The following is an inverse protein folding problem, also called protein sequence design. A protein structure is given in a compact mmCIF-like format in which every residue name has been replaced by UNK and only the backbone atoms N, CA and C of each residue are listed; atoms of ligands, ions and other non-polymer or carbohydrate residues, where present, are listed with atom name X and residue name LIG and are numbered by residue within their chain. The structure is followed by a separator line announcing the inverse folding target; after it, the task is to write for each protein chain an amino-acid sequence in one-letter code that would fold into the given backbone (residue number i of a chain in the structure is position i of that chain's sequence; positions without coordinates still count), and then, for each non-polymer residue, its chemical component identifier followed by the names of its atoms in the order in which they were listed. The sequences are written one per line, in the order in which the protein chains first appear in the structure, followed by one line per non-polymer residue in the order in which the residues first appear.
data_IF_874781349048
#
_entry.id   IF_874781349048
#
_cell.length_a   1.000
_cell.length_b   1.000
_cell.length_c   1.000
_cell.angle_alpha   90.00
_cell.angle_beta   90.00
_cell.angle_gamma   90.00
#
_symmetry.space_group_name_H-M   'P 1'
#
loop_
_entity.id
_entity.type
_entity.pdbx_description
1 polymer ?
#
# COMPACT_ATOMS: atom_id res chain seq x y z
N UNK A 1 -0.87 3.87 -7.13
CA UNK A 1 -2.19 5.79 -7.23
C UNK A 1 -3.01 5.30 -8.00
N UNK A 2 -4.00 5.01 -9.28
CA UNK A 2 -4.89 4.75 -10.17
C UNK A 2 -6.07 3.70 -9.28
N UNK A 3 -5.41 2.99 -8.12
CA UNK A 3 -6.78 2.21 -7.19
C UNK A 3 -6.90 3.40 -6.35
N UNK A 4 -6.06 4.48 -5.83
CA UNK A 4 -6.49 5.11 -4.97
C UNK A 4 -7.20 6.46 -5.48
N UNK A 5 -6.95 6.86 -6.38
CA UNK A 5 -7.80 7.92 -7.10
C UNK A 5 -9.03 7.42 -7.94
N UNK A 6 -9.28 5.90 -7.69
CA UNK A 6 -10.97 5.65 -7.89
C UNK A 6 -11.80 5.86 -6.78
N UNK A 7 -10.85 5.54 -5.69
CA UNK A 7 -11.87 5.15 -4.38
C UNK A 7 -12.22 7.02 -4.10
N UNK A 8 -10.92 7.78 -3.93
CA UNK A 8 -11.43 9.35 -3.57
C UNK A 8 -12.36 9.41 -4.46
N UNK A 9 -12.75 9.42 -6.16
CA UNK A 9 -13.55 9.88 -6.59
C UNK A 9 -14.74 9.18 -6.63
N UNK A 10 -15.30 8.05 -5.95
CA UNK A 10 -16.33 7.04 -5.35
C UNK A 10 -16.52 7.13 -4.21
N UNK A 11 -15.93 8.40 -3.21
CA UNK A 11 -15.82 8.84 -1.96
C UNK A 11 -15.88 7.11 -0.66
N UNK A 12 -14.77 6.59 -1.24
CA UNK A 12 -14.58 5.50 -0.55
C UNK A 12 -13.32 5.89 0.70
N UNK A 13 -12.54 6.92 0.57
CA UNK A 13 -11.26 7.07 0.42
C UNK A 13 -11.68 9.10 0.81
N UNK A 14 -11.44 9.74 1.67
CA UNK A 14 -11.50 11.08 1.80
C UNK A 14 -10.03 11.67 1.66
N UNK A 15 -8.84 11.26 1.75
CA UNK A 15 -7.70 12.08 1.50
C UNK A 15 -6.56 10.87 1.03
N UNK A 16 -5.51 11.71 -0.20
CA UNK A 16 -4.19 10.69 -0.69
C UNK A 16 -3.26 11.39 -0.10
N UNK A 17 -2.08 10.52 0.44
CA UNK A 17 -0.62 10.62 1.03
C UNK A 17 -0.15 10.04 -0.76
N UNK A 18 1.42 10.78 -0.48
CA UNK A 18 2.20 10.06 -1.04
C UNK A 18 3.27 9.60 -0.55
N UNK A 19 3.48 10.27 0.77
CA UNK A 19 4.20 9.81 1.60
C UNK A 19 3.68 9.24 2.62
N UNK A 20 4.23 8.37 4.07
CA UNK A 20 4.03 7.89 5.31
C UNK A 20 3.82 9.34 6.33
N UNK A 21 4.90 10.72 5.93
CA UNK A 21 5.02 11.89 7.08
C UNK A 21 3.64 12.54 6.52
N UNK A 22 3.27 12.47 5.51
CA UNK A 22 2.09 13.06 5.04
C UNK A 22 0.74 12.51 5.52
N UNK A 23 0.91 11.38 5.23
CA UNK A 23 -0.21 10.55 5.76
C UNK A 23 -0.57 10.20 7.36
N UNK A 24 0.62 10.56 8.40
CA UNK A 24 0.50 10.37 9.64
C UNK A 24 0.21 12.02 10.07
N UNK A 25 0.72 12.88 9.06
CA UNK A 25 0.41 14.20 9.66
C UNK A 25 -1.50 14.54 9.35
N UNK A 26 -1.72 14.00 7.95
CA UNK A 26 -3.60 14.06 7.88
C UNK A 26 -3.79 13.48 9.40
N UNK A 27 -3.61 12.27 9.48
CA UNK A 27 -4.17 11.13 10.75
C UNK A 27 -4.50 12.32 11.81
N UNK A 28 -2.82 13.35 12.69
CA UNK A 28 -2.40 13.41 13.70
C UNK A 28 -3.67 14.87 13.38
N UNK A 29 -3.92 15.44 12.12
CA UNK A 29 -4.29 17.46 12.16
C UNK A 29 -6.13 16.91 12.44
N UNK A 30 -6.54 15.76 11.98
CA UNK A 30 -8.34 15.51 12.15
C UNK A 30 -8.60 15.27 13.36
N UNK A 31 -9.37 15.68 13.35
CA UNK A 31 -10.45 16.07 14.30
C UNK A 31 -11.70 15.62 14.63
N UNK A 32 -11.66 14.94 13.61
CA UNK A 32 -13.15 14.06 12.63
C UNK A 32 -12.46 12.56 12.17
N UNK A 33 -13.43 11.77 12.28
CA UNK A 33 -12.60 10.31 11.18
C UNK A 33 -12.59 10.54 9.89
N UNK A 34 -11.32 10.18 9.13
CA UNK A 34 -10.46 10.97 8.29
C UNK A 34 -9.78 8.64 7.72
N UNK A 35 -10.54 8.93 6.71
CA UNK A 35 -9.53 7.97 5.71
C UNK A 35 -8.33 8.30 4.47
N UNK A 36 -7.57 7.60 5.03
CA UNK A 36 -6.05 8.25 3.95
C UNK A 36 -5.45 7.09 2.83
N UNK A 37 -5.74 6.89 1.82
CA UNK A 37 -4.81 6.44 0.79
C UNK A 37 -3.23 6.77 0.57
N UNK A 38 -2.63 5.99 1.42
CA UNK A 38 -1.13 6.27 0.98
C UNK A 38 -0.79 5.05 0.17
N UNK A 39 -0.32 5.86 -1.40
CA UNK A 39 0.80 5.47 -1.78
C UNK A 39 1.97 4.72 -1.49
N UNK A 40 2.32 3.43 -1.20
CA UNK A 40 3.28 2.80 -0.75
C UNK A 40 2.96 1.51 -0.93
N UNK A 41 4.10 0.51 -1.07
CA UNK A 41 3.85 -0.91 -0.51
C UNK A 41 3.46 -1.40 0.47
N UNK A 42 2.91 -2.00 1.06
CA UNK A 42 2.34 -2.13 2.44
C UNK A 42 3.60 -2.93 3.55
N UNK A 43 4.96 -3.86 2.84
CA UNK A 43 5.87 -4.31 3.18
C UNK A 43 7.05 -3.28 3.47
N UNK A 44 6.99 -2.08 2.93
CA UNK A 44 7.85 -1.08 3.08
C UNK A 44 6.95 -0.03 4.52
N UNK A 45 5.82 0.05 4.53
CA UNK A 45 5.00 0.92 5.13
C UNK A 45 5.25 0.51 6.52
N UNK A 46 4.84 -1.17 6.56
CA UNK A 46 4.41 -1.59 8.08
C UNK A 46 5.82 -1.75 8.62
N UNK A 47 6.99 -2.43 7.72
CA UNK A 47 8.38 -2.48 8.43
C UNK A 47 8.66 -1.15 9.30
N UNK A 48 8.70 0.18 8.34
CA UNK A 48 8.97 1.44 8.92
C UNK A 48 7.87 1.97 9.61
N UNK A 49 6.47 1.77 10.23
CA UNK A 49 5.74 1.52 11.42
C UNK A 49 6.27 1.27 12.44
N UNK A 50 7.11 -0.32 11.88
CA UNK A 50 7.61 -0.99 13.48
C UNK A 50 8.99 -0.19 13.92
N UNK A 51 9.83 0.52 12.98
CA UNK A 51 11.14 0.90 13.07
C UNK A 51 10.50 2.09 14.10
N UNK A 52 9.74 3.48 13.47
CA UNK A 52 9.49 4.30 13.90
C UNK A 52 8.71 4.35 15.13
N UNK A 53 8.41 2.76 15.90
CA UNK A 53 7.69 2.17 17.28
C UNK A 53 6.06 3.51 17.03
N UNK A 54 5.15 3.57 15.71
CA UNK A 54 3.90 3.81 15.80
C UNK A 54 3.41 2.63 15.66
N UNK A 55 2.34 2.29 16.64
CA UNK A 55 1.41 1.33 16.57
C UNK A 55 -0.32 1.87 16.60
N UNK A 56 -0.97 1.31 15.65
CA UNK A 56 -2.48 1.78 15.15
C UNK A 56 -2.77 1.23 16.50
N UNK A 57 -4.15 1.40 16.53
CA UNK A 57 -5.19 0.34 17.71
C UNK A 57 -5.73 -1.04 17.25
N UNK A 58 -5.69 -0.66 15.59
CA UNK A 58 -5.89 -2.25 14.91
C UNK A 58 -5.54 -1.82 13.85
N UNK A 59 -4.91 -3.27 13.17
CA UNK A 59 -3.72 -3.45 11.94
C UNK A 59 -5.02 -4.84 11.42
N UNK A 60 -4.79 -4.42 10.19
CA UNK A 60 -5.61 -5.69 9.28
C UNK A 60 -4.61 -5.45 8.03
N UNK A 61 -5.31 -6.49 7.32
CA UNK A 61 -4.75 -6.44 5.99
C UNK A 61 -6.27 -7.05 4.58
N UNK A 62 -5.92 -6.37 3.29
CA UNK A 62 -7.03 -7.20 2.30
C UNK A 62 -5.77 -7.09 1.14
N UNK A 63 -4.82 -7.15 0.97
CA UNK A 63 -4.24 -7.24 -0.41
C UNK A 63 -4.55 -8.59 -0.66
N UNK A 64 -4.03 -8.72 -2.18
CA UNK A 64 -4.42 -9.89 -3.02
C UNK A 64 -3.64 -10.89 -2.03
N UNK A 65 -3.40 -11.18 -1.65
CA UNK A 65 -1.89 -12.03 -1.20
C UNK A 65 -2.25 -13.43 -1.35
N UNK A 66 -3.58 -13.57 -1.37
CA UNK A 66 -4.24 -15.10 -2.43
C UNK A 66 -3.60 -15.84 -3.57
N UNK A 67 -3.45 -14.48 -4.27
CA UNK A 67 -2.38 -14.67 -5.90
C UNK A 67 -1.46 -13.77 -5.87
N UNK A 68 -0.14 -14.49 -5.34
CA UNK A 68 0.82 -14.16 -5.12
C UNK A 68 1.73 -13.59 -6.88
N UNK A 69 1.02 -14.05 -7.93
CA UNK A 69 1.63 -13.84 -8.78
C UNK A 69 1.35 -12.92 -9.19
N UNK A 70 -0.08 -12.31 -9.70
CA UNK A 70 -0.98 -10.90 -10.12
C UNK A 70 -1.10 -10.32 -8.87
N UNK A 71 -1.40 -10.47 -7.69
CA UNK A 71 -2.42 -9.78 -6.50
C UNK A 71 -1.66 -9.17 -6.05
N UNK A 72 -0.30 -9.11 -5.51
CA UNK A 72 1.05 -9.00 -4.36
C UNK A 72 2.23 -8.55 -5.18
N UNK A 73 2.23 -7.18 -4.71
CA UNK A 73 3.46 -6.76 -5.81
C UNK A 73 4.79 -6.90 -4.76
N UNK A 74 5.84 -7.60 -5.35
CA UNK A 74 7.16 -8.00 -4.15
C UNK A 74 7.51 -6.62 -3.88
N UNK A 75 8.51 -6.81 -2.68
CA UNK A 75 8.82 -5.57 -2.11
C UNK A 75 9.81 -4.74 -2.88
N UNK A 76 10.02 -3.36 -3.05
CA UNK A 76 11.03 -2.55 -4.00
C UNK A 76 10.84 -2.58 -5.28
N UNK A 77 9.81 -3.63 -5.53
CA UNK A 77 9.40 -3.58 -7.50
C UNK A 77 8.79 -2.33 -7.55
N UNK A 78 8.74 -1.81 -8.98
CA UNK A 78 7.53 -1.45 -9.68
C UNK A 78 6.67 -2.25 -10.01
N UNK A 79 5.32 -0.91 -9.95
CA UNK A 79 4.54 -1.97 -11.37
C UNK A 79 4.83 -2.56 -12.82
N UNK A 80 5.50 -1.62 -12.97
CA UNK A 80 6.05 -1.94 -14.62
C UNK A 80 7.19 -2.99 -14.48
N UNK A 81 7.81 -3.09 -13.76
CA UNK A 81 8.79 -4.37 -13.32
C UNK A 81 7.96 -5.56 -13.09
N UNK A 82 7.30 -5.59 -12.23
CA UNK A 82 6.22 -6.51 -12.01
C UNK A 82 5.45 -7.62 -13.13
N UNK A 83 4.49 -6.02 -13.86
CA UNK A 83 4.16 -7.16 -14.94
C UNK A 83 5.47 -7.14 -16.41
N UNK A 84 6.21 -6.94 -16.15
CA UNK A 84 7.04 -7.35 -16.81
C UNK A 84 7.76 -8.71 -16.43
N UNK A 85 7.58 -9.16 -15.31
CA UNK A 85 8.68 -10.19 -14.61
C UNK A 85 7.30 -11.08 -15.35
N UNK A 86 6.05 -10.87 -14.79
CA UNK A 86 5.23 -11.92 -14.79
C UNK A 86 5.17 -12.57 -16.32
N UNK A 87 5.45 -12.05 -17.74
CA UNK A 87 5.73 -12.75 -18.41
C UNK A 87 7.36 -13.17 -18.61
N UNK A 88 7.81 -13.12 -18.19
CA UNK A 88 8.90 -13.42 -18.12
C UNK A 88 9.56 -14.85 -17.03
N UNK A 89 9.39 -14.59 -16.59
CA UNK A 89 9.54 -15.77 -15.11
C UNK A 89 8.68 -15.40 -13.55
N UNK A 90 7.54 -16.09 -14.43
CA UNK A 90 6.45 -16.47 -12.89
C UNK A 90 6.76 -17.12 -12.08
N UNK A 91 8.04 -18.10 -11.68
CA UNK A 91 8.08 -18.96 -10.61
C UNK A 91 8.69 -17.55 -9.60
N UNK A 92 9.76 -17.03 -10.05
CA UNK A 92 10.68 -15.54 -9.74
C UNK A 92 9.58 -14.40 -9.18
N UNK A 93 8.50 -14.26 -9.63
CA UNK A 93 7.63 -13.66 -9.03
C UNK A 93 6.74 -13.88 -7.41
N UNK A 94 6.08 -15.19 -7.89
CA UNK A 94 5.28 -16.05 -6.75
C UNK A 94 6.47 -16.07 -5.72
N UNK A 95 7.66 -16.54 -5.89
CA UNK A 95 8.84 -16.72 -5.11
C UNK A 95 9.39 -15.18 -4.33
N UNK A 96 8.95 -13.94 -5.06
CA UNK A 96 9.29 -12.09 -4.20
C UNK A 96 8.18 -11.98 -3.93
N UNK A 97 6.71 -12.46 -3.91
CA UNK A 97 5.59 -11.78 -3.49
C UNK A 97 5.88 -12.50 -2.17
#
# INVERSE_FOLDING_TARGET
ESRIDYRLRTGYVDKKATSLDEALAIIKESDTPVSVGLLGNAADVFSELVERNITPDVVTDQTSAHDPLNGYLPQGWSMSHAAEMRLQDEAMVVKAA
#
